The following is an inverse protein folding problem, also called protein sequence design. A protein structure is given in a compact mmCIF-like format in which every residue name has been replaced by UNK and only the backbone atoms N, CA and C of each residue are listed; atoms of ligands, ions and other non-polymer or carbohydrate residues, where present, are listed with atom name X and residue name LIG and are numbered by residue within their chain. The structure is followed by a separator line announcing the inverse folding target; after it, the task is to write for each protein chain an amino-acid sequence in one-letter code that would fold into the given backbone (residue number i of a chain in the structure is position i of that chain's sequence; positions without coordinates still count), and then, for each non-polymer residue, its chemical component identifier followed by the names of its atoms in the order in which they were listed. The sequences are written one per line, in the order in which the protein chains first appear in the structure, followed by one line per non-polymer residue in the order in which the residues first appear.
data_IF_816831791558
#
_entry.id   IF_816831791558
#
_cell.length_a   1.000
_cell.length_b   1.000
_cell.length_c   1.000
_cell.angle_alpha   90.00
_cell.angle_beta   90.00
_cell.angle_gamma   90.00
#
_symmetry.space_group_name_H-M   'P 1'
#
loop_
_entity.id
_entity.type
_entity.pdbx_description
1 polymer ?
#
# COMPACT_ATOMS: atom_id res chain seq x y z
N UNK A 1 15.46 1.00 12.89
CA UNK A 1 14.84 0.45 11.45
C UNK A 1 14.88 -1.21 11.82
N UNK A 2 15.91 -2.07 12.37
CA UNK A 2 15.39 -3.46 12.31
C UNK A 2 14.15 -4.20 13.08
N UNK A 3 13.79 -3.44 14.42
CA UNK A 3 12.54 -3.49 14.77
C UNK A 3 11.31 -3.14 14.40
N UNK A 4 11.50 -2.25 13.75
CA UNK A 4 10.17 -1.88 12.41
C UNK A 4 10.18 -2.51 11.61
N UNK A 5 11.04 -2.93 10.97
CA UNK A 5 11.51 -4.06 9.67
C UNK A 5 10.63 -5.13 10.22
N UNK A 6 11.08 -5.83 11.37
CA UNK A 6 10.77 -6.95 11.75
C UNK A 6 9.26 -7.02 12.17
N UNK A 7 8.57 -6.24 12.67
CA UNK A 7 7.02 -6.32 12.87
C UNK A 7 6.23 -5.92 11.71
N UNK A 8 6.68 -5.54 11.23
CA UNK A 8 5.96 -5.16 9.71
C UNK A 8 6.35 -6.16 8.36
N UNK A 9 6.95 -6.99 8.58
CA UNK A 9 7.25 -8.50 7.65
C UNK A 9 6.44 -9.47 8.87
N UNK A 10 6.24 -9.24 10.16
CA UNK A 10 5.60 -10.43 10.61
C UNK A 10 4.07 -9.95 10.71
N UNK A 11 3.80 -8.76 10.72
CA UNK A 11 1.99 -7.98 10.28
C UNK A 11 2.10 -8.15 8.88
N UNK A 12 2.53 -8.21 7.67
CA UNK A 12 2.21 -9.02 6.75
C UNK A 12 2.23 -10.28 6.51
N UNK A 13 3.09 -11.18 6.85
CA UNK A 13 2.66 -12.58 6.70
C UNK A 13 1.47 -12.93 7.68
N UNK A 14 1.36 -12.43 9.17
CA UNK A 14 -0.28 -12.40 9.46
C UNK A 14 -0.83 -12.46 8.23
N UNK A 15 -1.21 -10.97 7.98
CA UNK A 15 -2.24 -10.68 6.99
C UNK A 15 -2.10 -11.52 5.67
N UNK A 16 -1.32 -11.59 5.21
CA UNK A 16 -1.14 -12.86 4.05
C UNK A 16 -2.02 -14.42 4.09
N UNK A 17 -1.72 -14.84 5.79
CA UNK A 17 -2.49 -15.88 6.06
C UNK A 17 -4.05 -15.89 6.42
N UNK A 18 -4.77 -14.74 7.01
CA UNK A 18 -6.03 -14.22 7.23
C UNK A 18 -6.32 -14.02 8.75
N UNK A 19 -5.15 -13.89 9.05
CA UNK A 19 -5.11 -13.02 10.44
C UNK A 19 -5.15 -11.53 10.67
N UNK A 20 -5.47 -11.11 9.09
CA UNK A 20 -5.52 -9.21 9.33
C UNK A 20 -6.69 -9.08 9.89
N UNK A 21 -6.87 -7.55 10.18
CA UNK A 21 -7.91 -7.25 11.24
C UNK A 21 -8.98 -6.39 10.20
N UNK A 22 -8.85 -5.31 9.10
CA UNK A 22 -9.59 -5.19 8.01
C UNK A 22 -10.67 -5.52 7.75
N UNK A 23 -10.28 -6.45 7.01
CA UNK A 23 -11.89 -7.70 6.20
C UNK A 23 -12.58 -7.82 7.38
N UNK A 24 -12.21 -8.34 8.85
CA UNK A 24 -12.60 -8.74 9.49
C UNK A 24 -13.75 -7.79 9.74
N UNK A 25 -12.94 -6.78 10.54
CA UNK A 25 -13.94 -5.31 10.63
C UNK A 25 -15.06 -5.28 9.89
N UNK A 26 -14.62 -5.12 8.38
CA UNK A 26 -15.48 -4.68 7.33
C UNK A 26 -16.77 -5.90 7.12
N UNK A 27 -16.76 -6.91 7.70
CA UNK A 27 -17.41 -7.91 7.48
C UNK A 27 -18.30 -7.61 8.82
N UNK A 28 -18.27 -7.36 9.78
CA UNK A 28 -18.47 -7.21 11.04
C UNK A 28 -19.49 -5.55 11.13
N UNK A 29 -18.89 -4.75 10.47
CA UNK A 29 -19.69 -3.68 9.56
C UNK A 29 -21.04 -4.12 8.96
N UNK A 30 -20.65 -4.66 7.82
CA UNK A 30 -21.82 -5.47 7.13
C UNK A 30 -22.99 -6.33 7.96
N UNK A 31 -22.25 -7.29 9.14
CA UNK A 31 -23.11 -7.75 9.19
C UNK A 31 -24.37 -6.84 10.56
N UNK A 32 -23.46 -5.86 10.80
CA UNK A 32 -24.26 -4.80 12.05
C UNK A 32 -25.56 -4.19 10.77
N UNK A 33 -24.71 -3.25 9.92
CA UNK A 33 -25.94 -3.17 8.72
C UNK A 33 -27.15 -3.76 8.66
N UNK A 34 -26.90 -5.15 8.18
CA UNK A 34 -28.12 -6.20 8.27
C UNK A 34 -29.19 -6.58 9.12
N UNK A 35 -28.36 -6.25 10.46
CA UNK A 35 -28.86 -6.53 11.64
C UNK A 35 -29.48 -4.94 12.15
N UNK A 36 -29.29 -4.33 11.57
CA UNK A 36 -29.83 -2.71 12.36
C UNK A 36 -29.05 -2.18 13.72
N UNK A 37 -28.10 -3.29 13.83
CA UNK A 37 -27.70 -2.60 14.95
C UNK A 37 -26.33 -2.09 14.77
N UNK A 38 -26.20 -0.69 15.84
CA UNK A 38 -25.31 0.23 15.81
C UNK A 38 -23.94 -0.14 16.85
N UNK A 39 -22.71 0.43 15.73
CA UNK A 39 -21.72 0.19 17.00
C UNK A 39 -20.88 1.58 17.14
N UNK A 40 -20.36 2.13 18.22
CA UNK A 40 -19.87 3.34 18.00
C UNK A 40 -18.10 2.57 17.57
N UNK A 41 -17.73 1.54 18.07
CA UNK A 41 -16.51 1.19 17.64
C UNK A 41 -16.57 0.89 16.15
N UNK A 42 -17.11 0.64 15.75
CA UNK A 42 -17.44 0.02 13.96
C UNK A 42 -17.05 1.60 13.66
N UNK A 43 -17.91 2.14 14.16
CA UNK A 43 -18.19 3.70 13.25
C UNK A 43 -16.50 4.54 13.60
N UNK A 44 -16.18 4.52 14.76
CA UNK A 44 -14.65 5.13 14.63
C UNK A 44 -13.83 4.77 13.58
N UNK A 45 -13.86 3.48 13.87
CA UNK A 45 -12.81 2.26 13.22
C UNK A 45 -12.59 3.19 11.22
N UNK A 46 -13.91 2.84 11.17
CA UNK A 46 -14.03 2.63 9.35
C UNK A 46 -14.40 4.54 9.11
N UNK A 47 -14.13 5.87 10.20
CA UNK A 47 -13.94 6.82 9.79
C UNK A 47 -12.56 7.43 9.44
N UNK A 48 -11.79 6.54 9.93
CA UNK A 48 -10.40 7.13 9.55
C UNK A 48 -9.81 6.94 8.53
N UNK A 49 -9.17 8.12 7.34
CA UNK A 49 -9.26 7.75 6.08
C UNK A 49 -7.81 7.18 5.82
N UNK A 50 -7.68 6.79 4.85
CA UNK A 50 -5.75 6.01 4.21
C UNK A 50 -5.28 6.77 3.52
N UNK A 51 -4.72 7.88 3.97
CA UNK A 51 -3.86 9.01 3.85
C UNK A 51 -2.49 8.52 3.41
N UNK A 52 -2.03 7.36 3.42
CA UNK A 52 -0.97 6.40 2.56
C UNK A 52 -1.72 5.01 2.05
N UNK A 53 -1.87 5.26 0.85
CA UNK A 53 -1.86 4.01 0.07
C UNK A 53 -0.90 3.52 -1.13
N UNK A 54 -0.70 2.08 -0.51
CA UNK A 54 0.68 1.36 -0.67
C UNK A 54 0.43 0.39 -1.32
N UNK A 55 1.33 0.05 -2.74
CA UNK A 55 0.80 -1.20 -3.34
C UNK A 55 2.40 -1.57 -3.77
N UNK A 56 3.09 -2.88 -3.41
CA UNK A 56 3.94 -3.75 -3.82
C UNK A 56 3.74 -4.65 -5.21
N UNK A 57 4.32 -4.44 -6.65
CA UNK A 57 3.74 -5.07 -7.58
C UNK A 57 4.90 -6.16 -7.98
N UNK A 58 5.13 -7.68 -7.07
CA UNK A 58 6.30 -7.87 -8.06
C UNK A 58 6.45 -8.50 -9.41
N UNK A 59 7.80 -7.77 -9.99
CA UNK A 59 7.85 -8.18 -11.48
C UNK A 59 8.00 -9.40 -11.57
N UNK A 60 8.42 -10.21 -10.66
CA UNK A 60 8.52 -11.59 -10.57
C UNK A 60 7.99 -12.65 -9.60
N UNK A 61 6.91 -13.28 -9.55
CA UNK A 61 6.86 -14.15 -8.21
C UNK A 61 7.23 -15.43 -8.28
N UNK A 62 7.44 -15.55 -9.39
CA UNK A 62 8.31 -17.05 -10.01
C UNK A 62 9.42 -17.10 -10.61
N UNK A 63 10.89 -17.77 -10.59
CA UNK A 63 12.03 -17.42 -11.19
C UNK A 63 11.78 -18.38 -12.65
N UNK A 64 10.93 -17.26 -13.58
CA UNK A 64 10.88 -17.88 -14.51
C UNK A 64 11.57 -17.50 -15.79
N UNK A 65 12.11 -16.30 -15.31
CA UNK A 65 12.68 -15.39 -16.34
C UNK A 65 13.76 -15.05 -15.63
N UNK A 66 14.83 -14.92 -15.89
CA UNK A 66 15.93 -13.73 -15.73
C UNK A 66 16.17 -12.75 -15.87
N UNK A 67 16.28 -11.27 -15.31
CA UNK A 67 15.99 -10.22 -15.24
C UNK A 67 17.89 -9.98 -15.72
N UNK A 68 18.39 -10.37 -15.21
CA UNK A 68 19.99 -10.10 -15.09
C UNK A 68 20.57 -10.49 -16.37
N UNK A 69 20.35 -11.73 -17.26
CA UNK A 69 20.42 -12.12 -18.23
C UNK A 69 19.74 -11.03 -19.27
N UNK A 70 18.75 -10.38 -18.98
CA UNK A 70 17.85 -9.65 -19.96
C UNK A 70 17.05 -8.53 -19.17
N UNK A 71 18.35 -7.44 -18.83
CA UNK A 71 17.78 -6.16 -18.31
C UNK A 71 16.72 -5.17 -18.98
N UNK A 72 16.92 -5.45 -20.24
CA UNK A 72 16.23 -4.35 -21.10
C UNK A 72 14.88 -4.79 -20.66
N UNK A 73 14.09 -5.38 -20.06
CA UNK A 73 12.69 -6.63 -19.97
C UNK A 73 12.32 -5.92 -18.50
N UNK A 74 13.34 -5.44 -18.14
CA UNK A 74 12.94 -4.44 -16.85
C UNK A 74 11.69 -3.49 -16.97
N UNK A 75 10.79 -3.41 -15.81
CA UNK A 75 9.50 -2.01 -16.07
C UNK A 75 9.32 -1.43 -14.81
N UNK A 76 9.10 -0.34 -15.39
CA UNK A 76 8.90 0.42 -14.25
C UNK A 76 7.69 0.41 -13.26
N UNK A 77 6.80 -0.22 -13.91
CA UNK A 77 5.13 -0.87 -14.10
C UNK A 77 4.34 0.43 -13.91
N UNK A 78 2.96 0.56 -13.23
CA UNK A 78 2.04 1.27 -13.15
C UNK A 78 1.47 1.74 -11.67
N UNK A 79 0.62 2.91 -11.49
CA UNK A 79 0.40 3.23 -10.01
C UNK A 79 -1.18 3.75 -9.76
N UNK A 80 -1.37 3.85 -8.63
CA UNK A 80 -2.96 4.22 -8.72
C UNK A 80 -3.01 5.89 -8.14
N UNK A 81 -4.30 6.55 -8.10
CA UNK A 81 -4.51 7.66 -7.69
C UNK A 81 -4.22 7.51 -6.14
N UNK A 82 -4.41 8.71 -5.23
CA UNK A 82 -4.49 8.77 -3.47
C UNK A 82 -6.08 8.05 -3.54
N UNK A 83 -6.21 7.37 -2.57
CA UNK A 83 -7.70 6.89 -1.83
C UNK A 83 -8.41 8.09 -0.94
N UNK A 84 -7.46 9.09 -0.63
CA UNK A 84 -8.15 10.32 0.09
C UNK A 84 -7.43 11.58 -0.32
N UNK A 85 -8.55 12.57 -0.37
CA UNK A 85 -8.35 13.69 -0.73
C UNK A 85 -7.00 14.20 -0.55
N UNK A 86 -6.55 14.15 1.09
CA UNK A 86 -5.52 14.62 1.82
C UNK A 86 -4.52 13.66 1.71
N UNK A 87 -4.47 12.61 1.08
CA UNK A 87 -3.67 11.04 0.94
C UNK A 87 -2.67 11.40 -0.82
N UNK A 88 -1.84 10.09 -0.64
CA UNK A 88 -1.24 10.10 -1.56
C UNK A 88 -0.99 8.37 -1.85
N UNK A 89 -1.20 8.08 -2.96
CA UNK A 89 -0.87 6.66 -4.09
C UNK A 89 0.39 6.31 -3.98
N UNK A 90 1.32 5.54 -3.81
CA UNK A 90 2.47 4.75 -3.86
C UNK A 90 2.23 3.31 -4.23
N UNK A 91 2.65 3.49 -5.52
CA UNK A 91 2.67 1.95 -5.80
C UNK A 91 4.80 1.98 -6.41
N UNK A 92 5.35 0.41 -5.77
CA UNK A 92 6.63 0.32 -6.07
C UNK A 92 7.24 -0.49 -6.88
N UNK A 93 8.40 -0.92 -7.01
CA UNK A 93 8.49 -2.65 -7.83
C UNK A 93 10.15 -2.69 -7.23
N UNK A 94 10.53 -3.42 -6.64
CA UNK A 94 11.77 -3.61 -6.66
C UNK A 94 12.05 -4.73 -7.86
N UNK A 95 13.00 -4.21 -8.30
CA UNK A 95 13.57 -5.38 -9.55
C UNK A 95 15.11 -5.44 -9.57
N UNK A 96 15.21 -6.93 -9.13
CA UNK A 96 16.35 -7.50 -9.21
C UNK A 96 16.71 -6.91 -7.27
N UNK A 97 18.05 -6.78 -7.66
CA UNK A 97 19.27 -5.85 -6.05
C UNK A 97 19.32 -4.83 -6.48
N UNK A 98 19.31 -4.23 -7.78
CA UNK A 98 19.93 -2.90 -7.79
C UNK A 98 18.85 -1.51 -8.31
N UNK A 99 17.72 -1.86 -8.29
CA UNK A 99 16.54 -0.68 -8.94
C UNK A 99 15.27 -1.16 -8.01
N UNK A 100 14.67 0.08 -7.48
CA UNK A 100 13.51 0.07 -7.21
C UNK A 100 12.97 1.69 -7.92
N UNK A 101 12.16 1.27 -8.26
CA UNK A 101 11.18 1.89 -9.11
C UNK A 101 9.70 2.68 -7.93
N UNK A 102 9.49 3.92 -8.07
CA UNK A 102 8.15 4.39 -7.16
C UNK A 102 7.54 5.38 -8.14
N UNK A 103 6.29 4.96 -8.38
CA UNK A 103 5.14 5.61 -8.65
C UNK A 103 4.25 6.21 -7.46
N UNK A 104 4.16 8.05 -7.61
CA UNK A 104 3.97 8.76 -6.13
C UNK A 104 3.12 9.79 -6.83
N UNK A 105 1.88 9.42 -6.62
CA UNK A 105 0.51 10.38 -6.97
C UNK A 105 0.07 11.25 -5.65
N UNK A 106 -0.74 12.02 -5.93
CA UNK A 106 -1.60 13.05 -4.64
C UNK A 106 -2.34 13.80 -6.04
N UNK A 107 -3.03 14.70 -5.28
CA UNK A 107 -4.17 15.36 -5.76
C UNK A 107 -4.01 16.70 -5.92
N UNK A 108 -3.71 17.61 -6.93
CA UNK A 108 -3.48 19.15 -6.70
C UNK A 108 -4.32 20.27 -6.33
N UNK A 109 -5.45 19.50 -5.94
CA UNK A 109 -6.17 20.15 -4.83
C UNK A 109 -6.26 20.23 -3.92
N UNK A 110 -5.46 19.31 -3.32
CA UNK A 110 -4.55 19.28 -1.53
C UNK A 110 -3.83 19.83 -1.34
N UNK A 111 -3.78 20.96 -0.45
CA UNK A 111 -2.09 21.85 -0.28
C UNK A 111 -1.39 21.34 0.68
N UNK A 112 -1.79 19.70 1.08
CA UNK A 112 -1.19 18.90 2.43
C UNK A 112 0.11 18.42 1.32
N UNK A 113 -0.47 18.17 0.13
CA UNK A 113 0.20 16.97 -0.58
C UNK A 113 0.58 17.49 -1.66
N UNK A 114 2.01 16.98 -1.93
CA UNK A 114 2.77 16.73 -3.33
C UNK A 114 3.99 15.71 -3.72
N UNK A 115 3.26 15.28 -4.65
CA UNK A 115 4.15 14.28 -5.10
C UNK A 115 5.86 14.20 -5.19
N UNK A 116 6.32 15.76 -5.73
CA UNK A 116 6.97 15.38 -6.01
C UNK A 116 7.93 15.82 -4.71
N UNK A 117 7.48 16.40 -4.08
CA UNK A 117 8.13 16.50 -2.17
C UNK A 117 7.97 15.53 -1.79
N UNK A 118 7.17 14.69 -1.98
CA UNK A 118 7.25 12.96 -1.36
C UNK A 118 8.52 12.42 -1.84
N UNK A 119 8.71 11.89 -3.07
CA UNK A 119 9.64 11.63 -4.14
C UNK A 119 11.14 12.11 -3.64
N UNK A 120 11.28 13.64 -3.12
CA UNK A 120 12.49 13.73 -3.01
C UNK A 120 13.02 13.24 -1.69
N UNK A 121 11.71 12.65 -0.65
CA UNK A 121 12.00 12.88 0.77
C UNK A 121 12.07 11.16 0.72
N UNK A 122 11.78 10.28 -0.19
CA UNK A 122 12.10 8.89 -0.05
C UNK A 122 13.38 8.43 -1.12
N UNK A 123 14.04 9.47 -1.67
CA UNK A 123 15.28 9.33 -2.25
C UNK A 123 16.50 8.81 -0.94
N UNK A 124 17.24 8.39 -1.05
CA UNK A 124 18.45 8.50 -0.04
C UNK A 124 19.65 8.87 -1.04
#
# INVERSE_FOLDING_TARGET
FKAAAEKHQQLYRLAMTGAGIDRHLFCLYLVSRYLGTQSPFLAKVLAEPWRLSTSQTPQQQLKMFDLNKFPDHVSSGGGFGPVADDGYGVSYIIAGENLITFHVSSKFSSPETDSQRFGRNIRH
#
